data_IF_127616450039
#
_entry.id   IF_127616450039
#
_cell.length_a   1.000
_cell.length_b   1.000
_cell.length_c   1.000
_cell.angle_alpha   90.00
_cell.angle_beta   90.00
_cell.angle_gamma   90.00
#
_symmetry.space_group_name_H-M   'P 1'
#
loop_
_entity.id
_entity.type
_entity.pdbx_description
1 polymer ?
#
# COMPACT_ATOMS: atom_id res chain seq x y z
N UNK A 1 -29.88 37.50 -15.83
CA UNK A 1 -29.71 38.29 -15.10
C UNK A 1 -28.82 37.57 -13.92
N UNK A 2 -27.63 37.70 -14.14
CA UNK A 2 -26.61 37.15 -13.60
C UNK A 2 -26.18 37.92 -12.55
N UNK A 3 -26.68 37.10 -10.99
CA UNK A 3 -25.57 38.23 -9.81
C UNK A 3 -23.97 38.30 -9.98
N UNK A 4 -23.73 39.19 -9.96
CA UNK A 4 -22.39 39.70 -9.91
C UNK A 4 -21.45 40.39 -9.00
N UNK A 5 -22.20 39.64 -7.36
CA UNK A 5 -21.31 39.95 -6.82
C UNK A 5 -21.28 39.22 -5.17
N UNK A 6 -20.69 37.89 -4.99
CA UNK A 6 -20.58 37.66 -4.09
C UNK A 6 -18.86 37.01 -4.12
N UNK A 7 -18.47 38.01 -2.77
CA UNK A 7 -16.81 38.00 -2.60
C UNK A 7 -16.80 36.83 -1.87
N UNK A 8 -16.35 35.70 -1.95
CA UNK A 8 -16.21 34.50 -0.91
C UNK A 8 -15.02 34.56 -0.68
N UNK A 9 -14.91 34.69 0.88
CA UNK A 9 -13.60 34.84 1.32
C UNK A 9 -13.39 33.69 2.17
N UNK A 10 -12.22 32.71 1.42
CA UNK A 10 -11.89 31.95 2.67
C UNK A 10 -10.60 31.77 3.19
N UNK A 11 -10.91 31.61 4.40
CA UNK A 11 -10.57 31.74 5.77
C UNK A 11 -9.83 30.10 5.98
N UNK A 12 -8.42 29.90 6.05
CA UNK A 12 -8.07 28.65 6.64
C UNK A 12 -6.96 28.67 7.32
N UNK A 13 -8.10 28.34 8.44
CA UNK A 13 -7.66 28.66 9.94
C UNK A 13 -6.53 28.02 9.97
N UNK A 14 -5.93 26.62 9.88
CA UNK A 14 -5.20 25.93 9.57
C UNK A 14 -4.70 25.15 8.56
N UNK A 15 -3.32 24.82 8.37
CA UNK A 15 -2.91 24.35 6.97
C UNK A 15 -1.58 23.43 7.51
N UNK A 16 -1.73 22.03 6.91
CA UNK A 16 -0.42 21.80 7.65
C UNK A 16 0.20 21.09 6.18
N UNK A 17 1.49 21.11 6.46
CA UNK A 17 1.87 20.56 5.39
C UNK A 17 3.21 19.19 5.57
N UNK A 18 2.92 18.00 4.94
CA UNK A 18 3.47 17.29 5.93
C UNK A 18 4.63 16.62 4.37
N UNK A 19 6.01 17.19 4.71
CA UNK A 19 6.78 17.06 3.53
C UNK A 19 7.80 15.79 4.25
N UNK A 20 8.66 14.90 3.23
CA UNK A 20 9.70 13.97 3.60
C UNK A 20 10.71 14.64 3.43
N UNK A 21 11.95 14.38 4.52
CA UNK A 21 13.46 14.63 3.66
C UNK A 21 14.02 13.59 3.35
N UNK A 22 14.78 12.85 2.62
CA UNK A 22 15.66 11.84 2.38
C UNK A 22 16.85 12.70 2.58
N UNK A 23 17.66 11.56 3.78
CA UNK A 23 19.21 12.17 3.54
C UNK A 23 19.76 11.10 2.98
N UNK A 24 20.72 11.25 1.63
CA UNK A 24 21.61 10.28 0.67
C UNK A 24 22.52 9.83 2.12
N UNK A 25 23.05 8.94 1.96
CA UNK A 25 24.58 8.73 2.61
C UNK A 25 25.78 8.87 2.02
N UNK A 26 26.50 9.94 2.16
CA UNK A 26 27.50 10.31 1.38
C UNK A 26 28.55 9.20 0.56
N UNK A 27 28.89 8.79 2.00
CA UNK A 27 29.67 6.95 1.75
C UNK A 27 29.47 6.16 1.04
N UNK A 28 28.14 5.79 0.54
CA UNK A 28 27.50 4.93 -0.39
C UNK A 28 27.77 5.66 -1.94
N UNK A 29 27.34 6.97 -1.60
CA UNK A 29 27.30 6.99 -2.91
C UNK A 29 28.56 7.49 -3.93
N UNK A 30 29.87 7.79 -2.95
CA UNK A 30 30.98 7.38 -3.69
C UNK A 30 31.45 6.37 -3.53
N UNK A 31 31.32 5.03 -2.93
CA UNK A 31 31.33 3.68 -2.68
C UNK A 31 30.81 3.33 -4.26
N UNK A 32 29.49 3.57 -4.33
CA UNK A 32 29.05 3.27 -6.23
C UNK A 32 29.63 4.26 -7.02
N UNK A 33 30.10 4.95 -7.20
CA UNK A 33 30.84 6.04 -8.44
C UNK A 33 32.18 5.28 -8.27
N UNK A 34 33.23 4.51 -7.51
CA UNK A 34 34.20 3.86 -7.55
C UNK A 34 34.01 2.44 -8.22
N UNK A 35 32.68 1.63 -7.74
CA UNK A 35 32.66 0.41 -8.36
C UNK A 35 32.21 1.05 -9.60
N UNK A 36 31.51 1.70 -10.20
CA UNK A 36 31.44 1.79 -11.31
C UNK A 36 32.23 2.00 -12.68
N UNK A 37 33.39 2.49 -12.14
CA UNK A 37 34.39 2.73 -12.71
C UNK A 37 35.30 1.70 -13.45
N UNK A 38 35.08 0.12 -12.31
CA UNK A 38 35.86 -0.72 -12.26
C UNK A 38 35.07 -2.05 -12.96
N UNK A 39 33.23 -1.91 -12.68
CA UNK A 39 32.44 -3.18 -12.61
C UNK A 39 31.49 -2.57 -13.77
N UNK A 40 31.07 -3.33 -14.52
CA UNK A 40 29.51 -3.43 -14.90
C UNK A 40 28.56 -3.08 -14.02
N UNK A 41 27.16 -1.85 -14.17
CA UNK A 41 25.93 -1.68 -13.53
C UNK A 41 25.21 -2.94 -12.69
N UNK A 42 24.93 -3.69 -12.25
CA UNK A 42 24.07 -4.38 -11.85
C UNK A 42 22.47 -3.84 -11.55
N UNK A 43 21.54 -4.37 -11.96
CA UNK A 43 20.27 -3.70 -11.81
C UNK A 43 19.66 -5.34 -11.46
N UNK A 44 19.27 -5.89 -10.10
CA UNK A 44 18.60 -6.66 -9.26
C UNK A 44 16.79 -6.23 -9.54
N UNK A 45 16.84 -7.74 -9.77
CA UNK A 45 15.09 -8.04 -10.32
C UNK A 45 14.35 -8.08 -8.73
N UNK A 46 13.38 -7.29 -9.03
CA UNK A 46 11.95 -7.21 -8.05
C UNK A 46 11.68 -8.79 -7.97
N UNK A 47 11.60 -9.13 -6.80
CA UNK A 47 10.80 -10.71 -6.99
C UNK A 47 9.22 -9.98 -6.17
N UNK A 48 8.31 -10.59 -6.86
CA UNK A 48 6.81 -11.10 -6.03
C UNK A 48 6.53 -12.18 -5.64
N UNK A 49 6.20 -12.20 -4.58
CA UNK A 49 6.17 -13.68 -3.23
C UNK A 49 4.69 -13.24 -2.66
N UNK A 50 3.59 -14.62 -2.92
CA UNK A 50 2.66 -14.32 -3.10
C UNK A 50 2.36 -15.76 -1.51
N UNK A 51 1.59 -14.75 -0.16
CA UNK A 51 1.36 -15.79 0.81
C UNK A 51 -0.36 -16.00 1.26
N UNK A 52 -0.69 -17.16 1.08
CA UNK A 52 -2.44 -17.23 1.32
C UNK A 52 -2.45 -17.59 2.99
N UNK A 53 -3.51 -17.15 3.32
CA UNK A 53 -3.98 -17.82 4.68
C UNK A 53 -5.34 -17.54 4.49
N UNK A 54 -6.52 -18.64 5.93
CA UNK A 54 -7.74 -19.17 5.17
C UNK A 54 -8.00 -18.28 6.84
N UNK A 55 -9.35 -17.97 6.53
CA UNK A 55 -9.83 -16.90 7.83
C UNK A 55 -10.95 -17.90 7.47
N UNK A 56 -11.61 -17.96 8.66
CA UNK A 56 -13.06 -19.31 8.89
C UNK A 56 -13.65 -18.38 8.80
N UNK A 57 -15.48 -18.58 8.61
CA UNK A 57 -16.49 -17.82 8.50
C UNK A 57 -17.02 -17.48 10.30
N UNK A 58 -16.93 -16.30 10.77
CA UNK A 58 -17.70 -16.23 11.74
C UNK A 58 -16.39 -15.41 12.49
N UNK A 59 -15.49 -15.25 12.16
CA UNK A 59 -13.97 -14.98 12.94
C UNK A 59 -14.08 -13.38 12.29
N UNK A 60 -14.12 -12.68 14.06
CA UNK A 60 -14.23 -10.97 14.11
C UNK A 60 -12.39 -10.61 13.95
N UNK A 61 -11.60 -11.39 14.39
CA UNK A 61 -10.46 -10.89 14.46
C UNK A 61 -9.55 -11.68 14.11
N UNK A 62 -8.09 -11.50 13.23
CA UNK A 62 -7.35 -12.52 13.03
C UNK A 62 -5.81 -11.89 12.88
N UNK A 63 -5.11 -12.62 14.21
CA UNK A 63 -3.38 -11.74 13.29
C UNK A 63 -2.80 -12.81 12.47
N UNK A 64 -2.15 -12.58 11.24
CA UNK A 64 -1.46 -13.35 10.95
C UNK A 64 0.40 -12.78 11.40
N UNK A 65 0.65 -14.04 11.90
CA UNK A 65 1.66 -13.14 12.49
C UNK A 65 3.06 -13.96 10.79
N UNK A 66 4.03 -13.56 11.25
CA UNK A 66 5.86 -13.52 10.53
C UNK A 66 4.89 -14.32 9.10
N UNK A 67 4.70 -13.15 8.49
CA UNK A 67 4.41 -13.27 6.95
C UNK A 67 5.67 -13.46 6.03
N UNK A 68 6.45 -12.62 6.69
CA UNK A 68 8.05 -12.54 6.08
C UNK A 68 9.26 -12.00 7.06
N UNK A 69 10.14 -13.27 7.32
CA UNK A 69 10.98 -13.34 8.69
C UNK A 69 12.48 -12.81 8.09
N UNK A 70 12.87 -13.25 6.85
CA UNK A 70 14.17 -12.56 6.37
C UNK A 70 14.98 -11.05 6.09
N UNK A 71 13.59 -10.93 4.86
CA UNK A 71 13.70 -9.38 4.41
C UNK A 71 12.13 -8.76 4.21
N UNK A 72 12.28 -7.66 4.64
CA UNK A 72 11.38 -7.18 5.06
C UNK A 72 10.74 -6.56 3.02
N UNK A 73 9.64 -6.99 2.71
CA UNK A 73 9.04 -6.60 0.81
C UNK A 73 9.24 -4.86 0.87
N UNK A 74 9.60 -4.29 -0.10
CA UNK A 74 9.36 -2.73 -0.41
C UNK A 74 8.05 -2.53 -0.60
N UNK A 75 6.92 -3.30 -0.87
CA UNK A 75 5.76 -3.34 -0.52
C UNK A 75 4.83 -4.75 -0.41
N UNK A 76 3.94 -4.52 0.55
CA UNK A 76 2.61 -5.55 0.47
C UNK A 76 1.54 -4.99 0.57
N UNK A 77 0.78 -5.90 -0.45
CA UNK A 77 -0.53 -5.69 -1.24
C UNK A 77 -1.60 -6.78 -0.41
N UNK A 78 -2.63 -6.39 0.29
CA UNK A 78 -3.80 -7.20 1.09
C UNK A 78 -4.73 -7.32 0.35
N UNK A 79 -5.43 -8.42 -0.01
CA UNK A 79 -6.56 -8.49 -0.49
C UNK A 79 -7.38 -9.78 -0.17
N UNK A 80 -8.66 -10.21 -0.05
CA UNK A 80 -9.27 -11.03 0.36
C UNK A 80 -9.97 -11.39 -0.79
N UNK A 81 -10.04 -12.77 -1.18
CA UNK A 81 -11.14 -14.06 -2.17
C UNK A 81 -11.74 -14.60 -1.27
N UNK A 82 -12.81 -15.38 -2.14
CA UNK A 82 -13.54 -16.27 -1.02
C UNK A 82 -12.78 -17.63 -1.56
N UNK A 83 -12.87 -18.47 -0.55
CA UNK A 83 -11.59 -19.60 -0.46
C UNK A 83 -12.02 -20.28 -2.22
N UNK A 84 -13.38 -20.31 -2.58
CA UNK A 84 -13.98 -21.56 -3.56
C UNK A 84 -13.83 -21.09 -4.95
N UNK A 85 -13.78 -19.49 -4.74
CA UNK A 85 -12.88 -18.82 -5.92
C UNK A 85 -11.85 -18.49 -6.37
N UNK A 86 -10.99 -19.33 -4.92
CA UNK A 86 -9.61 -18.97 -5.22
C UNK A 86 -8.81 -20.53 -5.44
N UNK A 87 -10.47 -21.58 -5.27
CA UNK A 87 -9.84 -22.80 -5.63
C UNK A 87 -10.33 -23.48 -7.01
N UNK A 88 -10.89 -22.21 -8.09
CA UNK A 88 -10.81 -21.98 -9.14
C UNK A 88 -12.82 -22.98 -9.53
N UNK A 89 -13.28 -22.56 -8.50
CA UNK A 89 -14.61 -22.84 -9.09
C UNK A 89 -15.54 -22.44 -10.24
N UNK A 90 -15.59 -22.80 -11.02
CA UNK A 90 -16.11 -22.85 -12.32
C UNK A 90 -17.12 -21.05 -12.37
N UNK A 91 -17.90 -21.28 -11.49
CA UNK A 91 -19.21 -19.92 -11.39
C UNK A 91 -18.68 -18.50 -10.83
N UNK A 92 -17.13 -18.86 -10.32
CA UNK A 92 -16.86 -17.58 -9.45
C UNK A 92 -15.73 -17.20 -10.26
N UNK A 93 -15.03 -15.75 -10.15
CA UNK A 93 -14.06 -15.03 -10.18
C UNK A 93 -13.33 -15.09 -9.03
N UNK A 94 -11.79 -15.57 -9.25
CA UNK A 94 -10.59 -15.46 -8.75
C UNK A 94 -9.80 -14.35 -8.40
N UNK A 95 -10.26 -13.22 -8.97
CA UNK A 95 -9.99 -11.87 -8.98
C UNK A 95 -10.86 -10.77 -8.43
N UNK A 96 -11.98 -11.33 -7.74
CA UNK A 96 -12.99 -10.23 -7.16
C UNK A 96 -12.68 -10.35 -5.75
N UNK A 97 -12.00 -9.44 -5.49
CA UNK A 97 -11.14 -8.82 -4.11
C UNK A 97 -12.43 -8.39 -3.55
N UNK A 98 -12.87 -8.99 -2.64
CA UNK A 98 -14.03 -8.70 -1.79
C UNK A 98 -13.92 -7.22 -0.64
N UNK A 99 -14.44 -7.22 0.11
CA UNK A 99 -14.01 -6.34 1.45
C UNK A 99 -14.31 -7.57 2.14
N UNK A 100 -15.48 -7.95 2.44
CA UNK A 100 -16.07 -9.03 3.38
C UNK A 100 -16.51 -8.18 4.76
N UNK A 101 -16.97 -7.00 4.59
CA UNK A 101 -17.34 -6.70 5.75
C UNK A 101 -15.79 -5.83 6.86
N UNK A 102 -14.58 -5.71 6.43
CA UNK A 102 -13.88 -5.55 6.91
C UNK A 102 -13.91 -3.90 7.43
N UNK A 103 -13.60 -4.14 8.79
CA UNK A 103 -13.27 -2.77 9.70
C UNK A 103 -12.22 -2.31 10.06
N UNK A 104 -11.28 -2.95 10.19
CA UNK A 104 -9.82 -2.39 10.32
C UNK A 104 -8.82 -3.36 9.62
N UNK A 105 -7.76 -2.74 9.11
CA UNK A 105 -6.39 -3.45 8.93
C UNK A 105 -5.74 -2.68 9.53
N UNK A 106 -4.22 -3.70 9.89
CA UNK A 106 -3.31 -2.74 10.54
C UNK A 106 -2.00 -3.93 9.70
N UNK A 107 -0.88 -3.14 9.58
CA UNK A 107 0.62 -3.73 9.58
C UNK A 107 2.10 -3.38 10.62
N UNK A 108 1.96 -4.16 11.04
CA UNK A 108 3.23 -4.40 11.89
C UNK A 108 4.48 -4.81 11.13
N UNK A 109 5.65 -3.93 12.01
CA UNK A 109 6.86 -4.64 11.56
C UNK A 109 6.99 -4.25 13.37
N UNK A 110 8.03 -5.24 13.96
CA UNK A 110 8.49 -5.46 14.81
C UNK A 110 7.09 -5.44 16.13
N UNK A 111 5.96 -5.43 15.68
CA UNK A 111 5.22 -5.06 16.88
C UNK A 111 4.96 -3.74 16.76
N UNK A 112 5.50 -2.96 15.73
CA UNK A 112 4.83 -1.19 15.67
C UNK A 112 3.61 -1.40 14.24
N UNK A 113 3.03 -0.62 14.16
CA UNK A 113 2.22 -0.12 13.03
C UNK A 113 2.99 0.31 12.51
N UNK A 114 3.65 0.03 11.07
CA UNK A 114 4.20 0.27 10.32
C UNK A 114 3.51 0.17 8.45
N UNK A 115 3.32 0.98 7.44
CA UNK A 115 3.97 1.99 7.57
C UNK A 115 3.12 3.20 8.25
N UNK A 116 1.81 3.08 8.59
CA UNK A 116 0.84 4.03 9.34
C UNK A 116 0.95 3.82 10.60
N UNK A 117 0.93 4.65 11.64
CA UNK A 117 1.02 4.75 13.07
C UNK A 117 -0.47 4.22 13.41
N UNK A 118 -1.53 4.81 12.78
CA UNK A 118 -2.81 4.26 13.32
C UNK A 118 -3.48 2.87 11.71
N UNK A 119 -4.36 1.54 12.55
CA UNK A 119 -5.26 1.13 11.65
C UNK A 119 -5.27 1.65 10.90
N UNK A 120 -5.65 0.67 9.37
CA UNK A 120 -6.79 1.80 8.38
C UNK A 120 -8.17 1.30 9.08
N UNK A 121 -9.27 2.33 9.32
CA UNK A 121 -10.78 1.80 9.35
C UNK A 121 -11.49 2.34 8.42
N UNK A 122 -12.70 1.45 8.11
CA UNK A 122 -13.44 0.98 7.00
C UNK A 122 -14.94 0.91 7.65
N UNK A 123 -16.26 1.05 7.49
CA UNK A 123 -16.95 1.33 7.37
C UNK A 123 -17.73 1.18 5.86
N UNK A 124 -17.51 0.32 5.17
CA UNK A 124 -18.38 0.14 3.71
C UNK A 124 -19.97 0.29 3.22
N UNK A 125 -20.94 0.42 4.39
CA UNK A 125 -22.73 0.42 4.48
C UNK A 125 -22.02 1.71 4.56
N UNK A 126 -21.48 2.25 5.20
CA UNK A 126 -21.58 4.04 5.08
C UNK A 126 -20.56 4.32 4.01
N UNK A 127 -20.06 3.90 3.26
CA UNK A 127 -19.04 4.56 2.27
C UNK A 127 -17.92 4.84 2.29
N UNK A 128 -17.68 4.83 3.73
CA UNK A 128 -15.76 4.87 4.82
C UNK A 128 -15.53 3.92 4.36
N UNK A 129 -14.71 4.15 2.94
CA UNK A 129 -13.03 3.25 2.52
C UNK A 129 -12.51 3.69 1.81
N UNK A 130 -12.49 5.02 2.25
CA UNK A 130 -11.33 5.93 1.31
C UNK A 130 -10.05 6.06 1.31
N UNK A 131 -9.76 5.38 2.92
CA UNK A 131 -8.25 5.54 3.16
C UNK A 131 -8.30 4.00 2.51
N UNK A 132 -9.08 3.39 2.49
CA UNK A 132 -8.34 1.66 1.82
C UNK A 132 -7.87 2.11 -0.07
N UNK A 133 -9.06 3.02 -0.17
CA UNK A 133 -8.97 3.15 -1.93
C UNK A 133 -7.45 4.27 -2.11
N UNK A 134 -7.33 5.25 -1.69
CA UNK A 134 -6.48 6.57 -1.41
C UNK A 134 -4.80 5.09 -1.30
N UNK A 135 -5.10 3.98 -0.29
CA UNK A 135 -3.73 3.29 0.01
C UNK A 135 -3.38 2.36 -1.12
N UNK A 136 -4.15 2.23 -1.93
CA UNK A 136 -4.00 1.71 -3.54
C UNK A 136 -3.40 2.34 -3.98
N UNK A 137 -3.28 3.93 -4.55
CA UNK A 137 -2.97 4.42 -6.15
C UNK A 137 -1.65 5.47 -4.87
N UNK A 138 -1.94 5.62 -3.73
CA UNK A 138 -0.79 6.15 -3.12
C UNK A 138 0.72 4.98 -3.21
N UNK A 139 0.35 4.11 -3.03
CA UNK A 139 1.51 2.92 -2.77
C UNK A 139 1.79 2.05 -3.56
N UNK A 140 1.11 2.07 -4.84
CA UNK A 140 1.06 0.69 -6.04
C UNK A 140 1.60 1.94 -7.16
N UNK A 141 0.98 3.29 -7.53
CA UNK A 141 0.52 3.59 -8.54
C UNK A 141 1.64 4.77 -8.17
N UNK A 142 2.36 5.44 -9.70
CA UNK A 142 3.38 6.59 -9.48
C UNK A 142 2.39 7.93 -9.87
N UNK A 143 1.94 8.45 -8.81
CA UNK A 143 1.10 9.59 -8.88
C UNK A 143 1.90 10.44 -10.11
N UNK A 144 2.59 10.12 -10.80
CA UNK A 144 3.54 11.71 -11.61
C UNK A 144 3.29 11.19 -12.95
N UNK A 145 2.90 9.89 -13.21
CA UNK A 145 2.07 9.43 -14.48
C UNK A 145 0.93 8.66 -14.57
N UNK A 146 -0.03 9.01 -15.46
CA UNK A 146 -1.58 9.16 -15.69
C UNK A 146 -1.75 7.93 -16.25
N UNK A 147 -1.19 6.72 -15.62
CA UNK A 147 -1.43 5.24 -15.65
C UNK A 147 -2.12 5.12 -14.66
N UNK A 148 -3.63 5.02 -14.53
CA UNK A 148 -3.98 4.55 -13.44
C UNK A 148 -4.16 2.67 -13.65
N UNK A 149 -5.03 2.10 -12.41
CA UNK A 149 -5.30 0.93 -12.50
C UNK A 149 -6.52 0.89 -13.23
N UNK A 150 -7.38 1.74 -13.68
CA UNK A 150 -8.92 1.56 -14.17
C UNK A 150 -9.58 0.87 -13.17
N UNK A 151 -9.45 1.01 -11.56
CA UNK A 151 -10.44 1.26 -10.76
C UNK A 151 -11.02 2.33 -9.90
N UNK A 152 -12.44 3.05 -10.39
CA UNK A 152 -13.24 3.98 -9.87
C UNK A 152 -13.00 3.99 -8.47
N UNK A 153 -13.33 4.70 -7.45
CA UNK A 153 -13.79 4.98 -6.28
C UNK A 153 -15.72 4.00 -6.00
N UNK A 154 -16.40 4.19 -6.78
CA UNK A 154 -17.39 3.67 -7.00
C UNK A 154 -17.10 1.93 -7.74
N UNK A 155 -16.22 1.60 -7.83
CA UNK A 155 -16.30 -0.11 -8.75
C UNK A 155 -14.95 -0.20 -7.02
N UNK A 156 -14.08 0.10 -6.56
CA UNK A 156 -13.57 -0.46 -5.41
C UNK A 156 -13.80 -1.12 -4.39
N UNK A 157 -15.32 -0.92 -3.93
CA UNK A 157 -15.97 -1.91 -2.80
C UNK A 157 -16.57 -3.14 -3.62
N UNK A 158 -16.98 -2.93 -4.69
CA UNK A 158 -17.78 -4.33 -5.83
C UNK A 158 -16.75 -4.79 -5.75
N UNK A 159 -15.49 -5.61 -5.32
CA UNK A 159 -14.97 -6.41 -6.27
C UNK A 159 -13.12 -6.04 -6.35
N UNK A 160 -12.86 -4.70 -5.95
CA UNK A 160 -12.18 -4.36 -6.52
C UNK A 160 -11.18 -3.61 -5.38
N UNK A 161 -11.59 -4.09 -3.98
CA UNK A 161 -10.63 -3.79 -2.44
C UNK A 161 -9.19 -4.60 -1.91
N UNK A 162 -8.41 -4.11 -2.73
CA UNK A 162 -6.91 -3.95 -2.71
C UNK A 162 -6.53 -2.86 -1.67
N UNK A 163 -5.74 -3.43 -0.80
CA UNK A 163 -5.23 -2.52 0.73
C UNK A 163 -3.38 -2.88 0.01
N UNK A 164 -2.97 -1.67 -0.50
CA UNK A 164 -1.15 -1.51 -0.71
C UNK A 164 -0.85 -0.60 0.50
N UNK A 165 0.35 -1.37 0.93
CA UNK A 165 1.41 -0.48 2.18
C UNK A 165 2.53 -0.56 1.30
N UNK A 166 3.30 0.65 1.31
CA UNK A 166 4.69 0.85 0.71
C UNK A 166 5.61 1.19 2.25
N UNK A 167 7.25 0.53 2.17
CA UNK A 167 8.11 0.20 3.36
C UNK A 167 8.78 0.28 2.97
N UNK A 168 9.23 1.17 2.15
CA UNK A 168 10.58 1.72 1.37
C UNK A 168 10.53 3.30 2.11
N UNK A 169 11.99 3.34 2.09
CA UNK A 169 12.00 4.59 3.69
C UNK A 169 11.76 5.65 2.99
N UNK A 170 12.12 5.78 1.73
CA UNK A 170 11.64 7.53 0.83
C UNK A 170 9.80 7.08 0.17
N UNK A 171 9.70 6.24 0.35
CA UNK A 171 8.13 6.08 -0.32
C UNK A 171 7.84 6.09 -1.38
N UNK A 172 9.11 6.49 -2.34
CA UNK A 172 8.87 5.88 -4.05
C UNK A 172 8.90 4.96 -4.03
N UNK A 173 7.78 4.31 -5.03
CA UNK A 173 7.78 3.30 -6.18
C UNK A 173 8.54 3.55 -7.61
N UNK A 174 10.03 4.31 -7.06
CA UNK A 174 10.88 4.33 -7.91
C UNK A 174 11.21 3.05 -8.13
N UNK A 175 12.10 3.48 -9.10
CA UNK A 175 13.29 2.63 -9.67
C UNK A 175 14.92 2.78 -8.77
N UNK A 176 14.39 3.25 -7.67
CA UNK A 176 15.97 2.81 -6.59
C UNK A 176 15.51 2.04 -5.76
N UNK A 177 17.16 1.56 -5.65
CA UNK A 177 17.09 0.74 -4.67
C UNK A 177 17.83 0.79 -3.25
N UNK A 178 16.66 0.93 -2.40
CA UNK A 178 16.69 0.73 -1.16
C UNK A 178 17.38 -0.90 -0.38
N UNK A 179 18.27 -0.33 0.83
CA UNK A 179 19.27 -1.48 1.54
C UNK A 179 17.91 -2.37 1.98
N UNK A 180 18.02 -3.61 1.87
CA UNK A 180 17.06 -4.82 2.30
C UNK A 180 17.32 -4.79 3.43
N UNK A 181 16.15 -4.54 4.74
CA UNK A 181 15.94 -4.25 5.60
C UNK A 181 15.69 -5.55 6.49
N UNK A 182 15.92 -6.52 6.88
CA UNK A 182 15.68 -7.56 8.08
C UNK A 182 13.97 -7.10 8.76
N UNK A 183 13.28 -7.72 9.44
CA UNK A 183 12.11 -7.30 10.28
C UNK A 183 11.11 -9.05 10.12
N UNK A 184 10.47 -8.82 11.32
CA UNK A 184 9.01 -9.42 11.16
C UNK A 184 7.74 -8.45 11.00
N UNK A 185 6.76 -9.17 10.29
CA UNK A 185 6.04 -8.62 9.22
C UNK A 185 4.89 -9.65 9.69
N UNK A 186 3.68 -8.61 10.34
CA UNK A 186 2.81 -9.07 10.77
C UNK A 186 1.34 -8.11 10.37
N UNK A 187 0.63 -8.96 10.45
CA UNK A 187 -0.78 -8.57 9.66
C UNK A 187 -1.77 -8.66 10.56
#
# INVERSE_FOLDING_TARGET
MGDKTKSYYISVDQATLLVRKAQINLSVMLGHGLALEKTTAKYPIKRVDVKQHTIGKGVSSKVVTNIRSTSLPSRVVISFVKNSAYDGVLDQKPFNFGHFNLTKLNLMIYGQSSPYYKPLEFNFAKNQYIRGYSSLFENIDKPVFATGNDISREDYPKGYSLFAFDLTPDFCSGDQFNVIKTGNLDV
#
